data_IF_687646744899
#
_entry.id   IF_687646744899
#
_cell.length_a   1.000
_cell.length_b   1.000
_cell.length_c   1.000
_cell.angle_alpha   90.00
_cell.angle_beta   90.00
_cell.angle_gamma   90.00
#
_symmetry.space_group_name_H-M   'P 1'
#
loop_
_entity.id
_entity.type
_entity.pdbx_description
1 polymer ?
#
# COMPACT_ATOMS: atom_id res chain seq x y z
N UNK A 1 16.83 11.43 -4.25
CA UNK A 1 15.50 12.22 -4.48
C UNK A 1 15.24 10.15 -3.34
N UNK A 2 15.94 10.61 -2.16
CA UNK A 2 16.04 9.60 -0.74
C UNK A 2 14.45 9.73 -0.06
N UNK A 3 13.86 10.48 -0.17
CA UNK A 3 12.75 11.15 1.00
C UNK A 3 11.84 11.11 -0.03
N UNK A 4 11.39 11.27 -1.23
CA UNK A 4 10.27 11.13 -1.64
C UNK A 4 9.74 10.06 -1.48
N UNK A 5 9.85 8.70 -1.57
CA UNK A 5 9.24 7.44 -1.46
C UNK A 5 8.34 8.22 -0.10
N UNK A 6 8.86 8.22 1.35
CA UNK A 6 8.56 8.56 2.68
C UNK A 6 7.79 9.79 2.56
N UNK A 7 7.65 10.86 1.60
CA UNK A 7 6.59 12.09 1.94
C UNK A 7 5.08 10.93 1.06
N UNK A 8 5.80 10.65 0.04
CA UNK A 8 4.54 9.93 -0.92
C UNK A 8 3.26 9.14 -0.41
N UNK A 9 4.60 8.36 0.23
CA UNK A 9 3.49 7.08 1.69
C UNK A 9 2.64 7.82 2.32
N UNK A 10 3.05 9.05 3.14
CA UNK A 10 2.29 9.98 3.93
C UNK A 10 1.03 10.62 3.33
N UNK A 11 1.43 10.84 2.14
CA UNK A 11 0.13 12.22 1.76
C UNK A 11 -1.16 10.45 1.24
N UNK A 12 -0.60 9.10 0.71
CA UNK A 12 -0.85 8.15 0.23
C UNK A 12 -2.22 7.91 1.99
N UNK A 13 -1.09 7.68 2.98
CA UNK A 13 -2.17 7.45 4.06
C UNK A 13 -3.06 8.83 4.09
N UNK A 14 -2.30 9.95 4.24
CA UNK A 14 -4.27 10.81 4.56
C UNK A 14 -5.48 10.45 3.10
N UNK A 15 -4.88 10.10 1.96
CA UNK A 15 -5.54 10.03 1.19
C UNK A 15 -6.44 8.49 1.50
N UNK A 16 -5.96 8.08 2.50
CA UNK A 16 -7.26 6.60 3.20
C UNK A 16 -8.24 7.25 4.03
N UNK A 17 -7.19 7.92 4.52
CA UNK A 17 -8.44 8.52 5.38
C UNK A 17 -9.24 9.64 5.02
N UNK A 18 -9.09 10.45 3.71
CA UNK A 18 -10.38 10.53 3.25
C UNK A 18 -11.24 9.88 2.57
N UNK A 19 -10.66 8.79 1.97
CA UNK A 19 -11.90 7.45 1.89
C UNK A 19 -12.50 7.29 2.54
N UNK A 20 -11.99 6.84 3.91
CA UNK A 20 -12.77 6.62 5.20
C UNK A 20 -13.63 7.57 5.43
N UNK A 21 -13.61 9.12 5.31
CA UNK A 21 -14.51 10.23 5.98
C UNK A 21 -15.70 10.22 4.82
N UNK A 22 -15.49 9.56 3.56
CA UNK A 22 -16.04 9.41 2.79
C UNK A 22 -17.02 8.22 2.56
N UNK A 23 -16.73 7.27 3.09
CA UNK A 23 -17.83 6.21 3.47
C UNK A 23 -17.33 5.08 2.10
N UNK A 24 -15.98 5.60 1.46
CA UNK A 24 -15.91 4.97 0.07
C UNK A 24 -14.55 3.48 -0.18
N UNK A 25 -14.30 2.73 -0.61
CA UNK A 25 -13.58 1.58 -0.66
C UNK A 25 -13.08 0.51 0.50
N UNK A 26 -14.57 0.23 1.89
CA UNK A 26 -14.48 -0.28 2.51
C UNK A 26 -14.34 -1.80 2.34
N UNK A 27 -14.06 -2.76 3.14
CA UNK A 27 -13.63 -4.02 3.41
C UNK A 27 -15.25 -4.97 2.89
N UNK A 28 -15.21 -6.24 3.16
CA UNK A 28 -16.38 -6.74 3.17
C UNK A 28 -17.23 -6.94 5.20
N UNK A 29 -18.34 -7.57 4.48
CA UNK A 29 -19.59 -7.25 5.91
C UNK A 29 -19.02 -8.17 6.86
N UNK A 30 -18.86 -7.51 8.12
CA UNK A 30 -18.42 -8.44 9.54
C UNK A 30 -19.03 -8.16 10.76
N UNK A 31 -19.19 -9.15 11.30
CA UNK A 31 -19.61 -9.27 12.84
C UNK A 31 -18.33 -9.06 13.69
N UNK A 32 -17.56 -8.62 13.32
CA UNK A 32 -15.69 -8.62 14.09
C UNK A 32 -16.39 -7.21 14.72
N UNK A 33 -15.65 -6.72 16.12
CA UNK A 33 -15.80 -5.80 16.77
C UNK A 33 -14.94 -4.63 16.34
N UNK A 34 -13.84 -4.65 15.13
CA UNK A 34 -13.36 -3.47 14.39
C UNK A 34 -14.50 -3.43 13.64
N UNK A 35 -15.72 -3.92 12.81
CA UNK A 35 -16.57 -3.46 11.88
C UNK A 35 -17.16 -2.67 12.32
N UNK A 36 -17.03 -1.02 10.57
CA UNK A 36 -17.97 0.07 10.97
C UNK A 36 -18.73 0.04 10.30
N UNK A 37 -20.13 0.66 10.88
CA UNK A 37 -20.68 0.94 9.86
C UNK A 37 -21.05 2.39 9.10
N UNK A 38 -21.01 2.79 7.98
CA UNK A 38 -21.01 3.32 7.34
C UNK A 38 -22.72 4.14 6.86
N UNK A 39 -22.67 5.37 6.91
CA UNK A 39 -23.75 6.18 6.77
C UNK A 39 -24.69 5.40 5.47
N UNK A 40 -25.72 4.83 5.47
CA UNK A 40 -26.31 4.00 4.42
C UNK A 40 -26.56 2.83 4.38
N UNK A 41 -25.77 2.20 5.20
CA UNK A 41 -25.41 0.81 5.22
C UNK A 41 -26.18 0.54 6.31
N UNK A 42 -27.01 -0.91 6.50
CA UNK A 42 -27.24 -1.84 7.61
C UNK A 42 -26.16 -2.18 8.49
N UNK A 43 -25.52 -3.40 7.66
CA UNK A 43 -24.33 -3.89 7.98
C UNK A 43 -23.22 -3.50 8.25
N UNK A 44 -21.84 -3.73 9.72
CA UNK A 44 -20.85 -3.35 9.57
C UNK A 44 -19.57 -3.86 8.79
N UNK A 45 -19.29 -2.92 8.60
CA UNK A 45 -18.03 -3.63 7.39
C UNK A 45 -16.31 -3.32 7.58
N UNK A 46 -15.70 -4.18 6.99
CA UNK A 46 -14.00 -4.03 8.06
C UNK A 46 -13.46 -2.32 6.81
N UNK A 47 -13.20 -1.52 7.86
CA UNK A 47 -12.66 0.08 7.97
C UNK A 47 -11.14 -0.69 6.79
N UNK A 48 -10.89 -1.11 5.77
CA UNK A 48 -10.08 -1.56 5.00
C UNK A 48 -9.35 -0.07 4.78
N UNK A 49 -9.69 0.82 4.48
CA UNK A 49 -8.80 2.10 4.62
C UNK A 49 -8.20 2.54 5.70
N UNK A 50 -8.94 2.51 7.00
CA UNK A 50 -7.52 2.53 8.25
C UNK A 50 -6.77 1.70 8.21
N UNK A 51 -6.77 0.62 7.91
CA UNK A 51 -5.92 -0.56 7.94
C UNK A 51 -4.78 -0.05 6.91
N UNK A 52 -4.79 0.63 5.96
CA UNK A 52 -4.11 1.08 5.33
C UNK A 52 -3.16 1.93 5.37
N UNK A 53 -4.31 3.02 5.72
CA UNK A 53 -3.99 3.81 6.58
C UNK A 53 -2.38 4.11 7.49
N UNK A 54 -3.02 2.97 8.69
CA UNK A 54 -2.33 2.80 9.60
C UNK A 54 -0.72 2.00 9.14
N UNK A 55 -0.91 1.20 8.28
CA UNK A 55 0.30 0.59 7.37
C UNK A 55 0.91 1.49 6.62
N UNK A 56 0.60 2.48 5.92
CA UNK A 56 1.66 3.71 4.99
C UNK A 56 2.02 4.82 6.18
N UNK A 57 1.61 4.58 7.05
CA UNK A 57 1.95 5.73 8.04
C UNK A 57 3.59 5.07 8.67
N UNK A 58 2.74 3.47 9.78
CA UNK A 58 4.67 2.91 9.89
C UNK A 58 5.46 2.93 8.11
N UNK A 59 5.02 2.93 7.69
CA UNK A 59 5.83 2.36 6.32
C UNK A 59 6.66 3.40 6.38
N UNK A 60 6.01 4.70 6.22
CA UNK A 60 6.86 6.10 5.91
C UNK A 60 7.46 6.21 7.16
N UNK A 61 7.46 5.77 8.40
CA UNK A 61 7.95 6.02 9.44
C UNK A 61 9.64 5.38 8.91
N UNK A 62 9.53 4.18 8.64
CA UNK A 62 10.67 3.16 8.42
C UNK A 62 11.42 3.47 7.05
N UNK A 63 10.51 4.16 6.16
CA UNK A 63 11.19 4.68 5.14
C UNK A 63 11.76 6.31 5.21
N UNK A 64 11.55 7.10 6.01
CA UNK A 64 12.04 7.80 6.90
C UNK A 64 13.73 7.81 7.49
N UNK A 65 13.46 6.65 8.18
CA UNK A 65 14.39 6.44 9.32
C UNK A 65 15.69 5.71 8.25
N UNK A 66 15.38 4.81 7.42
CA UNK A 66 16.35 4.45 6.48
C UNK A 66 17.06 5.09 5.66
N UNK A 67 16.08 6.64 5.13
CA UNK A 67 16.70 7.36 4.26
C UNK A 67 17.57 8.48 4.94
N UNK A 68 17.18 8.49 6.05
CA UNK A 68 17.96 9.06 7.47
C UNK A 68 19.30 8.62 7.52
N UNK A 69 19.20 7.06 8.26
CA UNK A 69 20.35 6.52 8.54
C UNK A 69 21.17 6.09 7.20
N UNK A 70 20.69 5.38 6.47
CA UNK A 70 21.41 5.27 5.09
C UNK A 70 21.18 6.23 3.39
N UNK A 71 21.82 7.21 3.78
CA UNK A 71 21.69 8.70 2.75
C UNK A 71 22.16 8.09 1.02
N UNK A 72 22.50 6.53 1.11
CA UNK A 72 22.52 6.42 -0.27
C UNK A 72 21.80 5.18 -0.82
N UNK A 73 20.82 5.17 0.04
CA UNK A 73 19.86 4.20 -0.19
C UNK A 73 18.43 4.37 -0.77
N UNK A 74 18.43 3.89 -2.04
CA UNK A 74 17.22 4.19 -2.75
C UNK A 74 16.03 3.31 -1.90
N UNK A 75 15.22 4.53 -1.54
CA UNK A 75 13.68 3.63 -0.33
C UNK A 75 12.71 3.27 -1.59
N UNK A 76 12.77 3.93 -2.67
CA UNK A 76 11.52 3.72 -3.55
C UNK A 76 11.54 1.88 -4.06
N UNK A 77 12.36 1.12 -3.86
CA UNK A 77 12.12 -0.31 -4.21
C UNK A 77 11.01 -0.99 -2.80
N UNK A 78 12.08 -0.48 -1.90
CA UNK A 78 11.11 -1.15 -0.17
C UNK A 78 9.77 -0.75 -0.38
N UNK A 79 9.66 0.93 -0.46
CA UNK A 79 8.21 1.38 -0.52
C UNK A 79 6.92 0.48 -1.98
N UNK A 80 7.19 0.09 -2.95
CA UNK A 80 6.80 -0.51 -3.76
C UNK A 80 6.83 -1.82 -3.32
N UNK A 81 7.59 -2.59 -2.84
CA UNK A 81 7.73 -4.03 -2.58
C UNK A 81 7.02 -3.92 -0.82
N UNK A 82 6.78 -3.20 -0.39
CA UNK A 82 6.50 -3.18 0.48
C UNK A 82 4.24 -3.11 0.54
N UNK A 83 4.34 -1.82 -0.11
CA UNK A 83 3.01 -1.22 -0.31
C UNK A 83 2.17 -2.19 -1.30
N UNK A 84 3.04 -3.07 -2.27
CA UNK A 84 2.94 -4.07 -3.28
C UNK A 84 2.08 -5.35 -2.35
N UNK A 85 3.21 -5.62 -1.90
CA UNK A 85 2.68 -7.26 -0.42
C UNK A 85 1.43 -6.93 0.40
N UNK A 86 1.42 -5.51 0.93
CA UNK A 86 0.04 -5.39 1.93
C UNK A 86 -1.11 -5.51 0.91
N UNK A 87 -0.85 -4.00 -0.04
CA UNK A 87 -1.87 -4.37 -0.77
C UNK A 87 -2.85 -5.63 -1.37
N UNK A 88 -1.67 -6.97 -1.78
CA UNK A 88 -2.47 -7.54 -2.42
C UNK A 88 -3.05 -8.63 -1.51
N UNK A 89 -2.33 -8.59 0.19
CA UNK A 89 -2.85 -9.23 1.15
C UNK A 89 -4.61 -8.62 1.62
N UNK A 90 -4.38 -7.10 1.41
CA UNK A 90 -5.97 -6.46 1.72
C UNK A 90 -6.63 -6.26 0.85
N UNK A 91 -6.47 -6.70 0.00
CA UNK A 91 -7.20 -7.05 -1.31
C UNK A 91 -8.64 -8.17 -0.97
N UNK A 92 -8.06 -9.61 -0.13
CA UNK A 92 -8.80 -10.38 0.02
C UNK A 92 -9.76 -10.23 1.56
N UNK A 93 -9.46 -8.70 2.07
CA UNK A 93 -10.60 -8.38 3.25
C UNK A 93 -11.41 -6.97 1.79
N UNK A 94 -11.44 -7.13 0.92
CA UNK A 94 -12.25 -6.16 -0.03
C UNK A 94 -13.50 -7.15 -0.68
N UNK A 95 -14.95 -6.54 -0.16
CA UNK A 95 -15.94 -7.09 -0.74
C UNK A 95 -16.11 -5.94 -2.29
N UNK A 96 -15.02 -5.39 -2.82
CA UNK A 96 -15.84 -4.64 -4.01
C UNK A 96 -15.46 -5.64 -4.84
N UNK A 97 -17.09 -5.62 -6.18
CA UNK A 97 -17.28 -6.15 -7.59
C UNK A 97 -16.51 -5.56 -8.29
N UNK A 98 -15.29 -5.41 -8.44
CA UNK A 98 -14.71 -4.42 -9.59
C UNK A 98 -14.66 -4.81 -11.00
N UNK A 99 -15.45 -5.63 -11.08
CA UNK A 99 -15.38 -6.13 -12.88
C UNK A 99 -14.34 -7.24 -13.32
N UNK A 100 -14.10 -6.99 -14.58
CA UNK A 100 -13.46 -8.52 -15.36
C UNK A 100 -12.26 -8.68 -14.28
N UNK A 101 -12.00 -10.07 -14.26
CA UNK A 101 -10.88 -10.57 -13.33
C UNK A 101 -9.94 -11.86 -14.14
N UNK A 102 -8.55 -10.89 -14.48
CA UNK A 102 -7.66 -11.42 -15.24
C UNK A 102 -6.83 -12.82 -14.21
N UNK A 103 -7.23 -13.47 -15.24
CA UNK A 103 -7.02 -15.10 -14.54
C UNK A 103 -7.15 -15.35 -12.56
N UNK A 104 -8.54 -14.80 -12.56
CA UNK A 104 -9.12 -14.51 -11.27
C UNK A 104 -8.28 -14.35 -10.03
N UNK A 105 -7.51 -13.11 -10.61
CA UNK A 105 -6.97 -11.73 -10.20
C UNK A 105 -7.85 -10.41 -10.10
N UNK A 106 -7.86 -9.86 -8.95
CA UNK A 106 -8.65 -8.56 -8.92
C UNK A 106 -7.53 -7.37 -9.66
N UNK A 107 -7.51 -6.61 -10.37
CA UNK A 107 -6.94 -5.41 -10.88
C UNK A 107 -6.31 -4.71 -9.62
N UNK A 108 -6.22 -4.75 -8.92
CA UNK A 108 -5.50 -4.30 -7.40
C UNK A 108 -4.41 -5.18 -7.40
N UNK A 109 -4.38 -6.77 -7.02
CA UNK A 109 -3.21 -7.69 -7.41
C UNK A 109 -2.62 -7.85 -7.95
N UNK A 110 -3.28 -7.39 -9.51
CA UNK A 110 -2.06 -7.51 -10.94
C UNK A 110 -1.62 -6.47 -10.72
N UNK A 111 -1.53 -5.30 -10.50
CA UNK A 111 -0.80 -3.97 -9.97
C UNK A 111 -0.15 -4.10 -9.07
N UNK A 112 -0.09 -5.03 -7.53
CA UNK A 112 0.45 -5.23 -6.74
C UNK A 112 1.69 -6.29 -7.42
N UNK A 113 1.13 -7.50 -8.35
CA UNK A 113 2.38 -7.71 -8.69
C UNK A 113 3.06 -7.57 -9.29
N UNK A 114 2.96 -6.32 -10.53
CA UNK A 114 3.88 -5.77 -11.07
C UNK A 114 4.52 -5.09 -10.57
N UNK A 115 4.06 -3.98 -9.52
CA UNK A 115 4.66 -3.41 -8.48
C UNK A 115 5.65 -4.12 -7.78
N UNK A 116 5.67 -5.16 -7.40
CA UNK A 116 6.77 -6.32 -6.85
C UNK A 116 7.71 -6.32 -7.84
N UNK A 117 7.56 -6.87 -9.12
CA UNK A 117 8.49 -7.02 -10.27
C UNK A 117 9.38 -5.37 -10.44
N UNK A 118 8.85 -4.50 -10.38
CA UNK A 118 9.39 -3.25 -10.45
C UNK A 118 10.76 -3.02 -9.37
N UNK A 119 10.13 -3.19 -8.43
CA UNK A 119 10.64 -3.11 -7.20
C UNK A 119 11.85 -4.05 -6.58
N UNK A 120 11.54 -5.26 -7.83
CA UNK A 120 13.08 -6.48 -7.75
C UNK A 120 14.03 -6.13 -8.95
N UNK A 121 13.51 -5.22 -9.90
CA UNK A 121 14.03 -4.87 -11.35
C UNK A 121 14.91 -3.20 -10.91
N UNK A 122 14.29 -2.65 -10.27
CA UNK A 122 15.39 -1.45 -10.02
C UNK A 122 16.07 -1.86 -8.56
N UNK A 123 16.08 -2.39 -7.45
CA UNK A 123 17.08 -2.84 -6.71
C UNK A 123 17.73 -3.67 -7.27
N UNK A 124 18.14 -4.39 -8.29
CA UNK A 124 19.50 -4.92 -9.06
C UNK A 124 19.67 -3.98 -9.62
N UNK A 125 19.02 -3.35 -10.53
CA UNK A 125 19.63 -2.13 -11.43
C UNK A 125 20.47 -0.84 -10.68
N UNK A 126 19.54 -0.83 -9.31
CA UNK A 126 20.96 0.30 -8.16
C UNK A 126 21.74 -0.77 -7.65
N UNK A 127 21.71 -1.57 -7.56
CA UNK A 127 22.78 -2.89 -7.03
C UNK A 127 23.89 -2.37 -8.05
N UNK A 128 24.18 -2.55 -9.69
CA UNK A 128 24.78 -2.41 -10.47
C UNK A 128 25.00 -1.36 -10.58
N UNK A 129 24.47 -0.53 -10.67
CA UNK A 129 24.86 1.12 -10.77
C UNK A 129 26.09 1.25 -9.69
N UNK A 130 25.72 1.13 -8.71
CA UNK A 130 26.08 1.52 -7.60
C UNK A 130 27.46 0.64 -7.65
N UNK A 131 27.60 -0.31 -7.93
CA UNK A 131 29.01 -1.12 -8.09
C UNK A 131 29.83 -0.62 -8.98
N UNK A 132 29.54 -0.16 -10.15
CA UNK A 132 29.91 0.17 -11.49
C UNK A 132 30.70 1.83 -10.97
N UNK A 133 29.77 2.47 -9.83
CA UNK A 133 30.36 3.97 -9.74
C UNK A 133 31.21 4.20 -8.37
N UNK A 134 31.92 3.29 -7.60
CA UNK A 134 32.29 2.69 -6.44
C UNK A 134 33.87 2.11 -7.23
#
# INVERSE_FOLDING_TARGET
MIIAPACITVAHGFGRIGCFCAGCCHGIETDSIMGVTFPGMINPVYPTQLFEAFFLFILSAILFFLAYKYRNLCTMPIYLAGYGVFRFMLEFLRGDDRGAYFLSLSPSQCFSIIAIFISIGLSIYLYHWKKKNN
#
